data_IF_145760594379
#
_entry.id   IF_145760594379
#
_cell.length_a   1.000
_cell.length_b   1.000
_cell.length_c   1.000
_cell.angle_alpha   90.00
_cell.angle_beta   90.00
_cell.angle_gamma   90.00
#
_symmetry.space_group_name_H-M   'P 1'
#
loop_
_entity.id
_entity.type
_entity.pdbx_description
1 polymer ?
#
# COMPACT_ATOMS: atom_id res chain seq x y z
N UNK A 1 -7.29 -5.24 -12.88
CA UNK A 1 -7.27 -4.85 -11.85
C UNK A 1 -8.01 -5.25 -10.69
N UNK A 2 -8.28 -5.05 -9.32
CA UNK A 2 -9.02 -5.94 -8.33
C UNK A 2 -10.53 -5.82 -8.70
N UNK A 3 -11.13 -7.17 -8.88
CA UNK A 3 -12.54 -6.99 -9.24
C UNK A 3 -13.24 -7.64 -7.80
N UNK A 4 -12.89 -8.42 -7.14
CA UNK A 4 -13.43 -8.88 -5.64
C UNK A 4 -12.87 -9.31 -5.18
N UNK A 5 -13.21 -8.80 -3.74
CA UNK A 5 -12.10 -9.90 -2.12
C UNK A 5 -12.91 -10.41 -1.39
N UNK A 6 -12.84 -11.56 -1.09
CA UNK A 6 -13.44 -12.65 -0.36
C UNK A 6 -13.15 -13.08 0.95
N UNK A 7 -13.53 -12.66 1.97
CA UNK A 7 -12.57 -13.42 3.20
C UNK A 7 -13.72 -14.51 4.13
N UNK A 8 -13.29 -15.11 4.75
CA UNK A 8 -14.08 -15.87 5.43
C UNK A 8 -13.27 -15.91 7.00
N UNK A 9 -13.64 -15.60 8.17
CA UNK A 9 -12.94 -15.66 9.53
C UNK A 9 -11.51 -15.11 9.33
N UNK A 10 -11.25 -13.87 8.39
CA UNK A 10 -10.22 -13.17 8.80
C UNK A 10 -10.29 -11.73 9.75
N UNK A 11 -8.97 -11.90 10.62
CA UNK A 11 -9.26 -10.65 11.80
C UNK A 11 -10.57 -10.43 12.61
N UNK A 12 -11.60 -9.41 12.02
CA UNK A 12 -12.85 -8.71 12.04
C UNK A 12 -13.86 -8.67 11.18
N UNK A 13 -13.63 -9.92 10.38
CA UNK A 13 -14.64 -10.21 9.34
C UNK A 13 -14.67 -11.62 9.48
N UNK A 14 -15.90 -11.75 10.13
CA UNK A 14 -16.62 -13.69 10.02
C UNK A 14 -16.46 -13.90 8.88
N UNK A 15 -17.29 -12.89 7.67
CA UNK A 15 -17.76 -13.27 6.35
C UNK A 15 -17.59 -11.70 5.61
N UNK A 16 -17.18 -11.56 4.59
CA UNK A 16 -17.01 -10.20 3.66
C UNK A 16 -16.71 -10.66 2.41
N UNK A 17 -17.39 -10.10 1.64
CA UNK A 17 -17.34 -9.91 0.06
C UNK A 17 -17.24 -8.59 -0.11
N UNK A 18 -16.32 -8.09 -1.24
CA UNK A 18 -16.52 -6.53 -1.76
C UNK A 18 -16.18 -6.79 -3.11
N UNK A 19 -17.03 -6.07 -3.94
CA UNK A 19 -16.52 -5.92 -5.19
C UNK A 19 -16.31 -4.14 -5.49
N UNK A 20 -15.30 -4.30 -6.65
CA UNK A 20 -14.38 -3.37 -6.97
C UNK A 20 -15.10 -2.65 -7.87
N UNK A 21 -14.92 -1.21 -8.01
CA UNK A 21 -14.59 -0.73 -9.06
C UNK A 21 -13.17 -0.52 -10.09
N UNK A 22 -12.91 -0.83 -11.28
CA UNK A 22 -11.38 -0.39 -11.54
C UNK A 22 -10.86 0.99 -11.40
N UNK A 23 -11.50 1.65 -10.76
CA UNK A 23 -10.81 2.90 -10.78
C UNK A 23 -11.05 3.22 -9.24
N UNK A 24 -12.17 4.43 -9.00
CA UNK A 24 -12.22 4.70 -7.64
C UNK A 24 -13.32 3.97 -6.30
N UNK A 25 -12.74 3.45 -5.34
CA UNK A 25 -13.25 2.80 -4.48
C UNK A 25 -13.22 3.46 -3.12
N UNK A 26 -14.31 3.97 -2.37
CA UNK A 26 -14.31 4.12 -1.11
C UNK A 26 -14.90 3.40 0.25
N UNK A 27 -14.36 3.02 0.90
CA UNK A 27 -14.85 2.26 1.90
C UNK A 27 -15.10 3.32 3.30
N UNK A 28 -16.26 2.42 3.76
CA UNK A 28 -16.62 4.04 4.94
C UNK A 28 -16.99 2.88 6.15
N UNK A 29 -16.80 2.84 6.59
CA UNK A 29 -17.26 2.47 8.47
C UNK A 29 -16.15 2.83 9.41
N UNK A 30 -17.07 2.53 10.64
CA UNK A 30 -16.71 2.90 12.47
C UNK A 30 -15.19 2.92 12.46
N UNK A 31 -14.78 2.94 13.52
CA UNK A 31 -13.25 3.03 14.02
C UNK A 31 -13.32 1.64 14.47
N UNK A 32 -12.16 0.81 13.50
CA UNK A 32 -12.26 -0.70 14.54
C UNK A 32 -13.27 -1.46 13.74
N UNK A 33 -13.57 -1.42 12.49
CA UNK A 33 -14.36 -2.47 11.73
C UNK A 33 -13.81 -3.65 10.68
N UNK A 34 -12.03 -2.99 11.21
CA UNK A 34 -11.65 -3.52 9.59
C UNK A 34 -10.72 -3.13 8.40
N UNK A 35 -11.16 -2.04 8.62
CA UNK A 35 -11.10 -1.22 6.78
C UNK A 35 -9.31 -1.67 6.50
N UNK A 36 -8.54 -1.00 7.85
CA UNK A 36 -6.96 -1.17 6.74
C UNK A 36 -6.57 -2.71 7.08
N UNK A 37 -7.50 -3.51 7.78
CA UNK A 37 -7.08 -4.88 8.06
C UNK A 37 -7.37 -5.67 6.22
N UNK A 38 -8.59 -4.49 5.62
CA UNK A 38 -8.65 -5.25 4.41
C UNK A 38 -8.23 -4.84 3.65
N UNK A 39 -7.64 -3.62 3.67
CA UNK A 39 -6.65 -2.88 2.53
C UNK A 39 -5.50 -3.98 2.75
N UNK A 40 -4.86 -4.20 3.84
CA UNK A 40 -3.65 -4.65 4.02
C UNK A 40 -3.70 -6.64 3.62
N UNK A 41 -4.55 -7.16 3.65
CA UNK A 41 -5.15 -8.48 2.99
C UNK A 41 -4.50 -8.04 1.30
N UNK A 42 -6.11 -6.95 0.75
CA UNK A 42 -5.57 -7.21 -0.79
C UNK A 42 -4.11 -6.34 -1.00
N UNK A 43 -3.63 -5.53 -0.56
CA UNK A 43 -2.16 -5.33 -0.49
C UNK A 43 -0.95 -6.53 -0.52
N UNK A 44 -1.02 -7.03 0.36
CA UNK A 44 -0.27 -8.22 1.29
C UNK A 44 -0.05 -9.42 -0.17
N UNK A 45 -1.60 -9.69 -0.43
CA UNK A 45 -1.60 -10.54 -1.82
C UNK A 45 -1.39 -10.06 -3.35
N UNK A 46 -1.41 -8.34 -3.88
CA UNK A 46 -0.94 -7.98 -4.82
C UNK A 46 0.64 -7.72 -5.08
N UNK A 47 0.75 -7.84 -3.63
CA UNK A 47 2.46 -7.37 -3.80
C UNK A 47 3.57 -8.20 -3.84
N UNK A 48 3.09 -9.43 -3.08
CA UNK A 48 3.84 -10.68 -3.22
C UNK A 48 3.95 -11.26 -5.08
N UNK A 49 2.65 -11.28 -5.17
CA UNK A 49 2.30 -11.63 -6.69
C UNK A 49 3.94 -10.78 -7.37
N UNK A 50 3.34 -9.71 -7.36
CA UNK A 50 4.61 -8.83 -8.25
C UNK A 50 5.57 -9.10 -7.97
N UNK A 51 6.44 -9.12 -6.88
CA UNK A 51 7.45 -9.20 -6.25
C UNK A 51 8.32 -10.54 -6.47
N UNK A 52 7.32 -11.92 -6.34
CA UNK A 52 7.77 -13.29 -7.09
C UNK A 52 7.74 -13.17 -8.24
N UNK A 53 6.89 -12.41 -9.18
CA UNK A 53 6.64 -12.21 -10.63
C UNK A 53 8.23 -10.96 -11.20
N UNK A 54 8.90 -10.42 -10.43
CA UNK A 54 10.31 -9.63 -10.50
C UNK A 54 11.42 -10.42 -10.33
N UNK A 55 11.41 -11.84 -9.89
CA UNK A 55 12.51 -12.16 -8.81
C UNK A 55 12.89 -13.42 -10.22
N UNK A 56 14.07 -12.82 -10.69
CA UNK A 56 14.80 -13.39 -11.89
C UNK A 56 14.86 -14.80 -12.27
N UNK A 57 15.12 -15.45 -11.10
CA UNK A 57 15.07 -16.81 -10.81
C UNK A 57 13.61 -17.65 -11.11
N UNK A 58 12.41 -16.95 -11.18
CA UNK A 58 11.17 -17.26 -10.72
C UNK A 58 10.32 -17.01 -12.45
N UNK A 59 9.83 -18.43 -13.30
CA UNK A 59 8.92 -18.30 -14.08
C UNK A 59 7.56 -18.11 -13.79
N UNK A 60 7.03 -19.09 -13.28
CA UNK A 60 5.48 -19.35 -13.40
C UNK A 60 5.35 -19.35 -12.08
N UNK A 61 4.37 -19.02 -11.34
CA UNK A 61 3.46 -19.29 -10.17
C UNK A 61 3.50 -21.10 -9.64
N UNK A 62 3.58 -21.17 -8.86
CA UNK A 62 3.99 -22.65 -8.15
C UNK A 62 2.82 -22.85 -6.69
N UNK A 63 3.05 -23.49 -6.18
CA UNK A 63 1.84 -23.90 -4.85
C UNK A 63 3.30 -23.08 -4.00
N UNK A 64 4.12 -23.87 -4.11
CA UNK A 64 5.16 -23.77 -2.50
C UNK A 64 5.50 -22.49 -2.57
N UNK A 65 5.93 -22.15 -3.80
CA UNK A 65 6.03 -20.22 -3.48
C UNK A 65 5.34 -19.67 -3.18
N UNK A 66 4.22 -19.70 -3.48
CA UNK A 66 3.04 -19.20 -2.96
C UNK A 66 2.41 -19.50 -1.53
N UNK A 67 2.78 -20.26 -1.03
CA UNK A 67 2.10 -21.06 0.34
C UNK A 67 3.51 -20.15 1.12
N UNK A 68 4.19 -20.07 1.06
CA UNK A 68 5.77 -19.49 1.85
C UNK A 68 5.37 -18.38 1.38
N UNK A 69 4.99 -17.36 0.61
CA UNK A 69 5.31 -16.23 -0.08
C UNK A 69 4.19 -15.02 0.91
N UNK A 70 2.82 -15.75 0.77
CA UNK A 70 1.65 -14.79 0.93
C UNK A 70 1.80 -15.11 2.50
N UNK A 71 1.95 -16.25 3.33
CA UNK A 71 2.39 -16.11 4.27
C UNK A 71 3.25 -15.19 5.44
N UNK A 72 4.70 -15.10 4.39
CA UNK A 72 5.80 -14.31 4.93
C UNK A 72 5.13 -12.74 4.61
N UNK A 73 4.39 -12.40 3.57
CA UNK A 73 3.99 -11.47 3.50
C UNK A 73 2.95 -10.29 4.55
N UNK A 74 2.16 -11.53 4.66
CA UNK A 74 0.57 -11.18 5.64
C UNK A 74 1.43 -10.94 6.78
N UNK A 75 2.90 -11.96 7.25
CA UNK A 75 3.30 -11.81 8.83
C UNK A 75 4.03 -10.43 8.32
N UNK A 76 4.84 -9.85 7.53
CA UNK A 76 5.52 -9.00 7.68
C UNK A 76 4.36 -7.49 7.70
N UNK A 77 3.98 -7.54 6.85
CA UNK A 77 2.88 -6.38 6.64
C UNK A 77 1.85 -6.47 7.98
N UNK A 78 1.42 -7.19 8.81
CA UNK A 78 0.68 -6.81 9.33
C UNK A 78 0.97 -7.46 11.36
N UNK A 79 2.30 -7.87 11.33
CA UNK A 79 2.93 -8.32 12.33
C UNK A 79 1.98 -9.02 13.72
N UNK A 80 1.43 -9.96 12.90
CA UNK A 80 0.99 -10.53 14.23
C UNK A 80 2.27 -11.76 14.48
N UNK A 81 2.30 -12.25 15.63
CA UNK A 81 3.06 -13.73 16.17
C UNK A 81 3.76 -14.15 15.81
N UNK A 82 2.13 -14.97 14.65
CA UNK A 82 2.29 -16.45 13.41
C UNK A 82 0.76 -15.85 12.88
N UNK A 83 1.26 -16.52 11.28
CA UNK A 83 -0.15 -16.91 10.82
C UNK A 83 -1.33 -16.40 11.43
N UNK A 84 -1.82 -17.60 11.75
CA UNK A 84 -2.68 -18.21 12.48
C UNK A 84 -3.88 -17.38 13.43
N UNK A 85 -2.76 -16.48 13.75
CA UNK A 85 -3.04 -14.69 14.82
C UNK A 85 -4.41 -13.87 13.70
N UNK A 86 -4.48 -14.16 12.70
CA UNK A 86 -4.79 -13.27 12.33
C UNK A 86 -6.14 -14.49 11.41
N UNK A 87 -6.36 -15.25 12.15
CA UNK A 87 -7.72 -15.84 11.83
C UNK A 87 -8.58 -15.46 13.60
N UNK A 88 -9.79 -15.65 12.94
CA UNK A 88 -10.72 -14.73 14.07
C UNK A 88 -10.40 -15.68 14.87
N UNK A 89 -10.63 -15.79 16.16
CA UNK A 89 -10.10 -16.82 17.44
C UNK A 89 -11.88 -17.13 17.68
N UNK A 90 -12.53 -18.34 17.83
CA UNK A 90 -13.49 -19.26 17.97
C UNK A 90 -13.29 -20.36 18.63
N UNK A 91 -14.21 -21.07 19.55
CA UNK A 91 -13.61 -22.54 19.73
C UNK A 91 -13.84 -23.45 18.84
N UNK A 92 -12.60 -23.74 18.57
CA UNK A 92 -12.17 -25.32 17.93
C UNK A 92 -11.38 -24.87 16.62
N UNK A 93 -10.69 -25.53 16.02
CA UNK A 93 -9.78 -25.19 15.13
C UNK A 93 -10.17 -24.66 14.04
N UNK A 94 -10.54 -22.98 13.19
CA UNK A 94 -10.85 -22.84 12.58
C UNK A 94 -10.13 -22.53 11.44
N UNK A 95 -10.72 -22.24 10.03
CA UNK A 95 -9.92 -22.09 8.63
C UNK A 95 -10.45 -21.00 8.54
N UNK A 96 -9.55 -19.69 8.01
CA UNK A 96 -9.87 -18.70 7.50
C UNK A 96 -9.22 -19.35 5.82
N UNK A 97 -10.50 -18.49 5.10
CA UNK A 97 -10.09 -18.11 3.81
C UNK A 97 -10.00 -16.81 3.09
N UNK A 98 -9.09 -16.72 1.87
CA UNK A 98 -9.03 -15.51 1.23
C UNK A 98 -8.89 -15.99 -0.24
N UNK A 99 -9.85 -15.40 -1.29
CA UNK A 99 -10.40 -15.52 -2.25
C UNK A 99 -9.75 -14.19 -2.83
N UNK A 100 -9.30 -13.72 -4.34
CA UNK A 100 -9.29 -12.51 -5.07
C UNK A 100 -8.87 -13.16 -6.40
N UNK A 101 -10.21 -12.26 -6.91
CA UNK A 101 -9.84 -12.14 -8.05
C UNK A 101 -9.96 -10.67 -8.80
N UNK A 102 -9.55 -11.05 -10.27
CA UNK A 102 -8.66 -9.76 -10.89
C UNK A 102 -10.00 -9.96 -12.17
N UNK A 103 -9.46 -8.47 -12.80
CA UNK A 103 -9.97 -8.20 -14.17
C UNK A 103 -9.60 -9.66 -15.28
N UNK A 104 -8.14 -9.78 -15.26
CA UNK A 104 -7.85 -11.13 -15.81
C UNK A 104 -7.48 -12.38 -14.95
N UNK A 105 -8.65 -13.44 -15.03
CA UNK A 105 -9.03 -14.46 -14.36
C UNK A 105 -7.47 -15.54 -13.78
N UNK A 106 -6.61 -15.18 -14.80
CA UNK A 106 -5.14 -15.87 -15.03
C UNK A 106 -4.76 -15.42 -13.72
N UNK A 107 -5.07 -14.30 -13.06
CA UNK A 107 -4.06 -13.91 -11.91
C UNK A 107 -5.26 -13.87 -10.68
N UNK A 108 -6.03 -14.44 -10.38
CA UNK A 108 -6.95 -14.84 -9.66
C UNK A 108 -6.11 -15.71 -8.70
N UNK A 109 -6.17 -15.87 -6.99
CA UNK A 109 -5.87 -15.87 -6.41
C UNK A 109 -6.45 -16.53 -5.53
N UNK A 110 -6.31 -18.18 -4.20
CA UNK A 110 -7.03 -18.31 -3.34
C UNK A 110 -6.12 -19.44 -2.36
N UNK A 111 -6.29 -19.03 -1.03
CA UNK A 111 -5.69 -19.29 -0.14
C UNK A 111 -6.47 -20.09 1.31
N UNK A 112 -6.02 -20.74 1.90
CA UNK A 112 -6.74 -21.30 3.49
C UNK A 112 -5.25 -20.60 4.48
N UNK A 113 -6.10 -20.82 5.74
CA UNK A 113 -4.90 -21.40 6.91
C UNK A 113 -5.71 -21.52 8.26
N UNK A 114 -5.27 -21.97 9.01
CA UNK A 114 -5.80 -22.51 10.07
C UNK A 114 -5.45 -21.56 11.43
N UNK A 115 -6.01 -21.64 12.67
CA UNK A 115 -5.69 -20.83 13.61
C UNK A 115 -4.54 -21.03 14.29
N UNK A 116 -3.62 -22.27 13.78
CA UNK A 116 -2.37 -23.11 14.47
C UNK A 116 -1.49 -23.08 13.08
N UNK A 117 -1.78 -22.40 12.22
CA UNK A 117 -0.77 -22.08 11.23
C UNK A 117 0.43 -20.94 11.34
N UNK A 118 2.14 -21.07 11.16
CA UNK A 118 2.83 -20.55 11.99
C UNK A 118 3.30 -19.82 10.65
N UNK A 119 4.10 -20.13 9.59
CA UNK A 119 4.43 -19.44 8.27
C UNK A 119 3.90 -20.19 7.07
N UNK A 120 3.11 -20.86 6.53
CA UNK A 120 2.34 -21.17 5.16
C UNK A 120 1.04 -21.12 5.47
N UNK A 121 0.72 -21.06 4.13
CA UNK A 121 -0.67 -20.82 4.22
C UNK A 121 -0.84 -22.54 3.22
N UNK A 122 -2.41 -22.85 2.78
CA UNK A 122 -2.86 -23.80 1.76
C UNK A 122 -3.34 -22.92 0.36
N UNK A 123 -2.78 -23.61 -0.56
CA UNK A 123 -3.41 -22.77 -1.83
C UNK A 123 -4.77 -23.56 -2.27
N UNK A 124 -5.49 -22.95 -2.28
CA UNK A 124 -6.80 -23.61 -3.44
C UNK A 124 -6.87 -22.94 -4.57
N UNK A 125 -6.76 -21.70 -5.14
CA UNK A 125 -6.80 -21.23 -6.13
C UNK A 125 -5.14 -20.74 -7.09
N UNK A 126 -4.67 -21.04 -7.41
CA UNK A 126 -3.05 -21.01 -8.03
C UNK A 126 -3.39 -20.37 -9.44
N UNK A 127 -2.74 -19.17 -9.14
CA UNK A 127 -2.76 -17.86 -10.46
C UNK A 127 -1.87 -18.94 -11.54
N UNK A 128 -2.65 -18.44 -13.03
CA UNK A 128 -1.28 -18.42 -13.63
C UNK A 128 -0.80 -17.85 -14.55
N UNK A 129 -0.64 -16.83 -13.91
CA UNK A 129 0.31 -15.86 -14.07
C UNK A 129 0.47 -14.98 -13.05
N UNK A 130 1.61 -14.03 -13.08
CA UNK A 130 1.96 -13.27 -12.11
C UNK A 130 1.41 -11.62 -12.47
N UNK A 131 1.50 -10.89 -10.85
CA UNK A 131 0.87 -9.59 -10.84
C UNK A 131 1.95 -8.81 -11.78
N UNK A 132 1.62 -8.05 -12.57
CA UNK A 132 2.57 -7.24 -13.14
C UNK A 132 2.49 -5.91 -13.17
N UNK A 133 1.05 -5.31 -12.32
CA UNK A 133 0.89 -4.38 -11.68
C UNK A 133 1.25 -4.22 -10.23
N UNK A 134 2.29 -3.73 -9.58
CA UNK A 134 2.41 -3.06 -8.28
C UNK A 134 1.50 -2.43 -8.04
N UNK A 135 1.45 -2.78 -6.36
CA UNK A 135 0.28 -1.87 -5.17
C UNK A 135 1.13 -1.02 -4.93
N UNK A 136 0.60 0.32 -4.06
CA UNK A 136 1.22 1.05 -3.02
C UNK A 136 0.32 1.19 -1.90
N UNK A 137 1.10 1.51 -1.24
CA UNK A 137 0.23 0.95 0.72
C UNK A 137 0.52 2.88 1.24
N UNK A 138 -0.18 3.30 1.23
CA UNK A 138 -0.18 4.58 1.70
C UNK A 138 -0.81 4.18 3.76
N UNK A 139 -0.08 4.62 4.49
CA UNK A 139 -0.76 4.17 5.82
C UNK A 139 -0.90 5.71 6.36
N UNK A 140 -2.17 5.62 7.74
CA UNK A 140 -2.45 6.35 8.13
C UNK A 140 -1.61 7.82 8.33
N UNK A 141 -0.42 7.43 9.00
CA UNK A 141 0.69 8.25 9.37
C UNK A 141 2.05 9.12 8.34
N UNK A 142 2.40 9.31 7.95
CA UNK A 142 3.59 10.17 7.62
C UNK A 142 4.67 9.31 7.52
N UNK A 143 5.59 9.29 6.32
CA UNK A 143 6.46 8.45 6.66
C UNK A 143 7.84 9.06 5.93
N UNK A 144 7.65 10.61 5.62
CA UNK A 144 9.01 11.66 5.47
C UNK A 144 9.79 12.34 6.42
N UNK A 145 8.98 12.21 7.49
CA UNK A 145 10.18 12.94 9.34
C UNK A 145 10.95 11.22 9.03
N UNK A 146 10.05 10.38 9.50
CA UNK A 146 11.31 9.54 9.99
C UNK A 146 11.65 8.36 8.69
N UNK A 147 11.88 8.92 7.18
CA UNK A 147 12.62 8.22 6.34
C UNK A 147 13.96 7.95 6.57
N UNK A 148 14.66 8.62 7.39
CA UNK A 148 15.86 8.87 7.05
C UNK A 148 16.53 7.76 8.11
N UNK A 149 16.27 7.50 9.05
CA UNK A 149 16.27 5.89 9.83
C UNK A 149 15.72 4.87 9.73
N UNK A 150 13.92 4.94 8.62
CA UNK A 150 13.61 3.71 8.63
C UNK A 150 13.73 2.69 8.26
N UNK A 151 14.09 2.90 6.83
CA UNK A 151 14.83 2.14 5.79
C UNK A 151 16.14 1.75 6.21
N UNK A 152 17.36 2.15 6.48
CA UNK A 152 18.20 1.49 6.90
C UNK A 152 18.09 0.87 8.49
N UNK A 153 17.10 1.04 9.31
CA UNK A 153 16.77 0.45 10.61
C UNK A 153 16.51 -0.68 10.02
N UNK A 154 15.92 -0.66 9.58
CA UNK A 154 15.14 -2.16 8.81
C UNK A 154 16.43 -3.19 8.10
N UNK A 155 16.74 -2.43 7.13
CA UNK A 155 17.64 -3.86 6.33
C UNK A 155 18.60 -4.00 7.05
N UNK A 156 19.31 -3.16 8.03
CA UNK A 156 20.11 -4.14 9.15
C UNK A 156 20.13 -4.17 10.36
N UNK A 157 18.94 -4.53 10.62
CA UNK A 157 18.24 -4.88 12.12
C UNK A 157 17.09 -5.62 12.23
N UNK A 158 16.78 -6.75 13.06
CA UNK A 158 15.79 -6.94 13.17
C UNK A 158 14.62 -6.56 13.66
N UNK A 159 13.95 -5.77 13.10
CA UNK A 159 12.98 -4.73 13.95
C UNK A 159 11.58 -5.42 13.34
N UNK A 160 10.48 -4.75 14.27
CA UNK A 160 8.77 -5.20 14.16
C UNK A 160 8.47 -4.17 13.63
N UNK A 161 8.75 -3.34 12.14
CA UNK A 161 8.12 -2.69 11.87
C UNK A 161 7.47 -3.40 10.57
N UNK A 162 6.06 -2.71 10.22
CA UNK A 162 5.19 -3.06 8.64
C UNK A 162 5.98 -2.91 7.82
N UNK A 163 5.98 -4.28 6.81
CA UNK A 163 6.78 -3.78 5.62
C UNK A 163 6.45 -3.14 4.83
N UNK A 164 5.14 -2.99 4.66
CA UNK A 164 4.48 -1.76 3.78
C UNK A 164 4.74 -0.54 3.93
N UNK A 165 5.82 -0.19 5.45
CA UNK A 165 5.81 1.30 5.78
C UNK A 165 7.27 1.22 5.06
N UNK A 166 8.34 0.16 4.47
CA UNK A 166 9.27 0.02 3.99
C UNK A 166 9.33 0.16 2.51
N UNK A 167 8.51 -0.46 1.99
CA UNK A 167 7.96 -0.31 0.57
C UNK A 167 7.33 0.59 0.08
N UNK A 168 6.87 1.48 1.10
CA UNK A 168 6.63 2.71 0.70
C UNK A 168 8.05 3.58 0.94
N UNK A 169 8.48 3.23 1.46
CA UNK A 169 9.75 4.16 1.86
C UNK A 169 10.73 4.30 0.52
N UNK A 170 11.22 3.13 -0.14
CA UNK A 170 11.56 2.77 -1.60
C UNK A 170 11.17 3.66 -2.62
N UNK A 171 9.42 3.70 -2.31
CA UNK A 171 8.97 4.71 -3.66
C UNK A 171 9.04 5.70 -3.24
N UNK A 172 8.99 6.82 -1.97
CA UNK A 172 9.58 7.84 -1.92
C UNK A 172 10.78 7.80 -2.11
N UNK A 173 11.57 7.57 -1.59
CA UNK A 173 13.14 7.71 -2.32
C UNK A 173 13.64 7.57 -3.81
N UNK A 174 13.11 7.05 -4.15
CA UNK A 174 13.01 7.17 -6.31
C UNK A 174 13.11 7.95 -6.49
N UNK A 175 14.39 8.46 -7.32
CA UNK A 175 14.71 9.57 -8.38
C UNK A 175 13.18 10.20 -8.73
N UNK A 176 13.25 11.23 -9.50
CA UNK A 176 12.08 12.19 -9.81
C UNK A 176 12.08 11.60 -11.10
N UNK A 177 10.41 11.65 -11.95
CA UNK A 177 10.32 10.69 -13.33
C UNK A 177 11.21 11.75 -14.48
N UNK A 178 11.68 12.07 -15.62
CA UNK A 178 11.89 12.62 -16.54
C UNK A 178 11.06 11.98 -17.79
N UNK A 179 11.19 13.22 -18.92
CA UNK A 179 10.62 12.86 -20.02
C UNK A 179 8.72 13.05 -20.03
N UNK A 180 8.24 11.97 -21.04
CA UNK A 180 6.60 12.07 -21.73
C UNK A 180 5.86 12.70 -20.45
N UNK A 181 6.46 12.51 -19.23
CA UNK A 181 5.01 12.06 -18.00
C UNK A 181 5.46 13.28 -17.14
N UNK A 182 6.34 13.97 -17.45
CA UNK A 182 6.63 15.45 -16.67
C UNK A 182 5.04 16.07 -16.87
N UNK A 183 4.68 16.61 -17.94
CA UNK A 183 3.29 17.07 -18.05
C UNK A 183 2.34 16.97 -17.02
N UNK A 184 2.05 15.48 -17.32
CA UNK A 184 0.58 14.99 -16.20
C UNK A 184 1.20 14.98 -14.79
N UNK A 185 2.61 14.48 -14.45
CA UNK A 185 2.94 14.77 -12.95
C UNK A 185 2.90 16.08 -12.32
N UNK A 186 3.41 17.00 -13.28
CA UNK A 186 3.31 18.63 -12.91
C UNK A 186 2.18 19.09 -12.35
N UNK A 187 1.37 18.39 -13.32
CA UNK A 187 -0.32 18.63 -13.11
C UNK A 187 -1.53 18.46 -12.07
N UNK A 188 -0.69 17.33 -11.69
CA UNK A 188 -1.48 16.64 -10.61
C UNK A 188 -0.85 17.15 -9.10
N UNK A 189 0.72 17.13 -9.46
CA UNK A 189 1.40 17.58 -8.31
C UNK A 189 0.82 19.12 -8.14
N UNK A 190 1.00 20.01 -8.89
CA UNK A 190 0.69 21.38 -8.35
C UNK A 190 -0.02 22.41 -7.56
N UNK A 191 -1.43 21.20 -7.15
CA UNK A 191 -2.80 21.94 -6.33
C UNK A 191 -2.10 21.46 -4.71
N UNK A 192 -1.10 20.14 -4.39
CA UNK A 192 -0.88 19.85 -3.60
C UNK A 192 0.42 20.60 -3.43
N UNK A 193 1.26 21.10 -4.22
CA UNK A 193 2.23 22.09 -4.07
C UNK A 193 2.08 23.91 -3.65
N UNK A 194 0.75 23.99 -4.05
CA UNK A 194 0.40 24.88 -3.59
C UNK A 194 -0.56 25.32 -2.47
N UNK A 195 -1.32 23.95 -1.66
CA UNK A 195 -1.74 23.61 -0.43
C UNK A 195 -0.29 23.81 0.59
N UNK A 196 0.56 23.67 0.09
CA UNK A 196 1.43 23.00 1.10
C UNK A 196 2.46 24.17 1.04
N UNK A 197 2.34 25.02 0.19
CA UNK A 197 3.21 26.02 0.10
C UNK A 197 4.53 26.41 -0.19
N UNK A 198 5.01 25.09 -1.14
CA UNK A 198 6.04 24.81 -1.13
C UNK A 198 6.55 23.22 -2.11
N UNK A 199 7.71 23.14 -2.02
CA UNK A 199 8.00 21.48 -3.19
C UNK A 199 8.49 20.27 -1.88
N UNK A 200 8.34 18.92 -2.06
CA UNK A 200 9.03 18.36 -1.56
C UNK A 200 10.24 17.86 -1.99
N UNK A 201 11.58 18.21 -1.12
CA UNK A 201 12.99 17.77 -1.67
C UNK A 201 13.32 16.74 -1.28
N UNK A 202 14.52 15.76 -1.62
CA UNK A 202 14.98 14.73 -0.65
C UNK A 202 16.29 15.97 -0.80
N UNK A 203 16.94 15.58 0.35
CA UNK A 203 18.57 15.97 -0.06
C UNK A 203 19.73 14.92 0.24
N UNK A 204 21.08 15.46 -0.06
CA UNK A 204 21.87 14.55 -0.41
C UNK A 204 22.16 13.23 1.20
N UNK A 205 21.74 13.62 2.16
CA UNK A 205 21.61 13.34 3.68
C UNK A 205 20.54 11.81 3.90
N UNK A 206 19.67 11.87 2.86
CA UNK A 206 18.01 11.10 2.95
C UNK A 206 17.21 11.59 3.30
N UNK A 207 17.09 13.13 3.89
CA UNK A 207 16.22 13.90 4.37
C UNK A 207 15.65 14.38 3.52
N UNK A 208 13.86 14.20 4.11
CA UNK A 208 13.14 14.92 3.35
C UNK A 208 13.04 16.53 4.04
N UNK A 209 12.55 17.46 3.23
CA UNK A 209 13.01 18.97 3.28
C UNK A 209 11.35 19.68 2.40
N UNK A 210 10.54 20.27 3.27
CA UNK A 210 9.86 21.47 2.74
C UNK A 210 10.08 22.21 1.80
N UNK A 211 11.19 22.78 0.64
CA UNK A 211 11.03 23.79 0.09
C UNK A 211 10.26 24.91 -0.33
N UNK A 212 10.16 26.23 0.98
CA UNK A 212 9.29 26.82 0.74
C UNK A 212 9.92 28.23 -0.21
N UNK A 213 9.02 29.15 -1.16
CA UNK A 213 9.92 29.97 -1.66
C UNK A 213 9.92 31.39 -0.82
N UNK A 214 11.39 31.50 -1.07
CA UNK A 214 12.12 32.95 0.26
C UNK A 214 11.83 33.07 1.61
N UNK A 215 11.31 31.26 2.08
CA UNK A 215 12.40 31.30 3.39
C UNK A 215 12.90 30.27 3.48
N UNK A 216 13.13 28.79 2.62
CA UNK A 216 14.26 28.12 2.08
C UNK A 216 13.99 26.70 2.37
N UNK A 217 14.53 25.93 2.99
CA UNK A 217 14.02 24.51 3.36
C UNK A 217 13.56 24.53 4.86
N UNK A 218 12.30 23.92 4.94
CA UNK A 218 11.63 23.22 6.21
C UNK A 218 11.95 21.96 6.87
N UNK A 219 12.48 21.25 7.35
CA UNK A 219 12.61 20.45 7.83
C UNK A 219 11.29 19.65 8.08
N UNK A 220 10.63 18.82 7.72
CA UNK A 220 9.40 17.68 7.80
C UNK A 220 9.05 17.54 9.27
N UNK A 221 9.81 17.31 10.47
CA UNK A 221 9.44 16.84 11.37
C UNK A 221 8.61 18.63 12.08
N UNK A 222 8.90 19.65 11.04
CA UNK A 222 8.17 20.79 11.64
C UNK A 222 7.29 20.90 11.06
N UNK A 223 7.28 20.36 9.84
CA UNK A 223 5.56 20.93 9.39
C UNK A 223 4.77 20.18 9.44
N UNK A 224 3.51 20.73 9.74
CA UNK A 224 2.32 20.06 10.20
C UNK A 224 2.19 18.81 9.58
N UNK A 225 1.36 18.55 10.19
CA UNK A 225 1.31 16.57 9.58
C UNK A 225 0.10 16.66 8.21
N UNK A 226 -0.93 17.12 8.59
CA UNK A 226 -1.57 17.10 7.33
C UNK A 226 -1.20 17.53 5.89
N UNK A 227 0.04 18.55 6.11
CA UNK A 227 0.83 19.12 5.13
C UNK A 227 1.87 17.48 4.38
N UNK A 228 2.75 17.37 5.69
CA UNK A 228 3.43 16.07 5.38
C UNK A 228 2.49 14.79 5.05
N UNK A 229 1.72 14.60 4.90
CA UNK A 229 0.32 13.71 4.16
C UNK A 229 0.60 14.20 2.75
N UNK A 230 0.13 15.34 2.61
CA UNK A 230 -0.15 15.97 1.22
C UNK A 230 1.53 15.65 0.31
N UNK A 231 2.75 16.08 1.35
CA UNK A 231 4.03 15.99 0.81
C UNK A 231 4.33 14.43 0.29
N UNK A 232 3.85 13.93 1.39
CA UNK A 232 4.05 11.70 0.78
C UNK A 232 3.32 11.87 -0.44
N UNK A 233 2.38 12.58 -0.62
CA UNK A 233 1.35 11.99 -2.03
C UNK A 233 2.36 13.15 -3.04
N UNK A 234 2.33 14.24 -3.04
CA UNK A 234 3.13 14.82 -4.24
C UNK A 234 4.09 14.26 -4.40
N UNK A 235 5.10 13.76 -3.58
CA UNK A 235 7.00 13.05 -4.02
C UNK A 235 5.83 11.30 -4.53
N UNK A 236 4.89 10.87 -4.21
CA UNK A 236 4.85 9.70 -4.99
C UNK A 236 4.83 10.01 -6.06
N UNK A 237 3.73 10.76 -6.84
CA UNK A 237 3.64 11.63 -7.96
C UNK A 237 4.69 11.81 -8.60
N UNK A 238 5.13 12.29 -8.17
CA UNK A 238 6.80 13.04 -8.49
C UNK A 238 7.59 12.37 -9.13
N UNK A 239 7.98 11.17 -8.50
CA UNK A 239 8.97 9.96 -8.54
C UNK A 239 8.56 9.09 -9.77
N UNK A 240 7.25 9.14 -10.02
CA UNK A 240 6.12 8.66 -11.30
C UNK A 240 5.79 7.25 -10.51
N UNK A 241 6.49 6.97 -9.23
CA UNK A 241 6.11 5.62 -8.70
C UNK A 241 4.33 5.75 -8.54
N UNK A 242 3.23 6.66 -8.40
CA UNK A 242 2.19 5.84 -8.70
C UNK A 242 1.56 5.73 -10.07
N UNK A 243 1.97 6.31 -11.25
CA UNK A 243 1.39 6.43 -12.74
C UNK A 243 2.45 5.53 -13.12
N UNK A 244 2.93 4.29 -12.48
CA UNK A 244 3.94 3.18 -13.15
C UNK A 244 2.99 1.91 -12.61
N UNK A 245 2.08 2.10 -11.30
CA UNK A 245 1.16 1.73 -10.60
C UNK A 245 -0.29 0.90 -11.24
N UNK A 246 -0.58 -0.12 -10.29
CA UNK A 246 -1.73 -0.73 -10.72
C UNK A 246 -3.07 0.21 -9.93
N UNK A 247 -2.24 0.08 -8.81
CA UNK A 247 -3.19 -0.11 -7.34
C UNK A 247 -2.70 1.45 -5.83
N UNK A 248 -3.42 1.69 -5.92
CA UNK A 248 -3.12 3.13 -4.06
C UNK A 248 -3.64 2.35 -3.06
N UNK A 249 -3.62 1.56 -2.13
CA UNK A 249 -4.23 1.39 -0.90
C UNK A 249 -3.94 2.46 0.16
N UNK A 250 -5.17 3.16 0.05
CA UNK A 250 -5.61 4.61 1.12
C UNK A 250 -5.70 4.84 2.33
N UNK A 251 -5.10 4.28 3.48
CA UNK A 251 -5.36 3.79 4.86
C UNK A 251 -5.83 5.37 5.69
N UNK A 252 -7.01 5.94 5.90
CA UNK A 252 -7.78 7.16 6.39
C UNK A 252 -6.64 8.55 5.81
N UNK A 253 -7.03 8.30 4.80
CA UNK A 253 -6.87 9.56 3.89
C UNK A 253 -7.20 10.87 4.40
N UNK A 254 -8.37 10.98 5.14
CA UNK A 254 -9.03 12.38 6.09
C UNK A 254 -8.28 12.68 7.40
N UNK A 255 -7.66 11.81 7.81
CA UNK A 255 -7.28 11.38 9.18
C UNK A 255 -6.04 12.57 9.27
N UNK A 256 -6.14 13.84 10.29
CA UNK A 256 -5.26 14.94 10.59
C UNK A 256 -5.29 16.25 9.32
N UNK A 257 -6.46 16.00 8.80
CA UNK A 257 -6.68 16.79 7.62
C UNK A 257 -7.83 17.72 8.23
N UNK A 258 -8.03 19.04 7.60
CA UNK A 258 -8.94 19.93 7.85
C UNK A 258 -9.84 20.21 6.54
N UNK A 259 -11.21 20.51 6.44
CA UNK A 259 -12.19 20.14 5.34
C UNK A 259 -11.58 20.75 3.97
N UNK A 260 -10.72 21.96 4.06
CA UNK A 260 -10.32 22.11 2.92
C UNK A 260 -9.22 21.40 2.41
N UNK A 261 -8.17 21.10 2.86
CA UNK A 261 -7.53 19.76 2.51
C UNK A 261 -8.00 18.23 1.88
N UNK A 262 -9.03 17.99 2.70
CA UNK A 262 -10.29 16.40 2.71
C UNK A 262 -10.51 16.96 0.84
N UNK A 263 -10.90 17.93 0.92
CA UNK A 263 -11.42 18.32 -0.92
C UNK A 263 -10.23 18.14 -1.96
N UNK A 264 -9.32 18.29 -1.44
CA UNK A 264 -8.06 18.32 -1.92
C UNK A 264 -7.43 17.19 -2.19
N UNK A 265 -7.58 15.87 -1.37
CA UNK A 265 -7.32 14.49 -1.60
C UNK A 265 -8.32 14.01 -2.07
N UNK A 266 -9.37 14.23 -1.85
CA UNK A 266 -10.37 13.58 -2.48
C UNK A 266 -10.54 13.88 -4.21
N UNK A 267 -10.20 15.37 -4.67
CA UNK A 267 -9.43 15.45 -6.05
C UNK A 267 -8.58 14.78 -6.20
N UNK A 268 -7.27 14.49 -5.78
CA UNK A 268 -6.27 14.09 -6.22
C UNK A 268 -6.56 12.28 -6.40
N UNK A 269 -7.85 11.93 -5.05
CA UNK A 269 -7.45 10.02 -5.74
C UNK A 269 -8.65 9.88 -7.08
N UNK A 270 -9.48 10.92 -6.85
CA UNK A 270 -9.88 10.86 -8.10
C UNK A 270 -9.21 11.09 -9.28
N UNK A 271 -8.32 12.10 -9.91
CA UNK A 271 -7.08 12.39 -10.84
C UNK A 271 -6.56 10.90 -10.96
N UNK A 272 -5.94 10.89 -9.74
CA UNK A 272 -5.24 9.34 -9.84
C UNK A 272 -5.91 8.25 -10.61
N UNK A 273 -7.38 8.03 -10.27
CA UNK A 273 -8.12 6.90 -10.74
C UNK A 273 -8.64 7.66 -12.39
N UNK A 274 -8.46 8.41 -12.41
CA UNK A 274 -8.36 8.48 -14.03
C UNK A 274 -7.54 8.54 -14.84
N UNK A 275 -6.11 8.24 -14.12
CA UNK A 275 -4.77 7.51 -14.82
C UNK A 275 -4.77 5.89 -14.95
N UNK A 276 -5.68 5.48 -14.55
CA UNK A 276 -5.67 3.73 -14.89
C UNK A 276 -5.17 3.54 -13.72
N UNK A 277 -4.98 3.94 -12.48
CA UNK A 277 -4.85 3.30 -10.66
C UNK A 277 -6.09 3.26 -9.89
N UNK A 278 -6.23 1.78 -9.93
CA UNK A 278 -7.07 1.51 -8.90
C UNK A 278 -7.17 2.11 -7.40
N UNK A 279 -8.05 3.32 -7.37
CA UNK A 279 -7.56 3.85 -5.52
C UNK A 279 -8.82 2.95 -5.05
N UNK A 280 -8.18 2.29 -3.67
CA UNK A 280 -9.40 1.80 -2.87
C UNK A 280 -8.61 2.65 -1.06
#
# INVERSE_FOLDING_TARGET
>A
MLKWLELDNLTLFPQARLDFSPGLNVIVGENGTGKSHLLKVAYSVIANAYEQGNEPSVADPTKALLQKGIADKLIKVFRPESLGRLASRRQGAQTCKVSVAFEQAVLDTAFSFSTRAQTEVKIDGLPGAWQDKAPVFMPTRELLSQYHWLLPLYESRHVDIEEHHIDLCKLLGAPAIKGAREKAVAELVAPLEEAMGGKVVLDKNGRFYLKIPGQGNLEMPLVAEGLRKLAMLARLITTGSLLDKGYLFWDEPEANLNPKLIKLVARAAFALSQQGIQVV
#
